data_IF_384090911349
#
_entry.id   IF_384090911349
#
_cell.length_a   1.000
_cell.length_b   1.000
_cell.length_c   1.000
_cell.angle_alpha   90.00
_cell.angle_beta   90.00
_cell.angle_gamma   90.00
#
_symmetry.space_group_name_H-M   'P 1'
#
loop_
_entity.id
_entity.type
_entity.pdbx_description
1 polymer ?
#
# COMPACT_ATOMS: atom_id res chain seq x y z
N UNK A 1 -15.83 36.18 -30.35
CA UNK A 1 -14.25 35.51 -29.80
C UNK A 1 -15.04 35.10 -28.91
N UNK A 2 -15.97 35.82 -27.61
CA UNK A 2 -16.23 35.52 -26.47
C UNK A 2 -17.03 33.85 -26.46
N UNK A 3 -18.03 33.81 -26.97
CA UNK A 3 -18.91 32.02 -26.83
C UNK A 3 -17.18 30.80 -27.02
N UNK A 4 -16.21 31.35 -27.83
CA UNK A 4 -15.04 30.28 -27.37
C UNK A 4 -14.39 29.70 -26.01
N UNK A 5 -14.23 30.82 -25.36
CA UNK A 5 -13.48 31.01 -23.72
C UNK A 5 -14.76 30.68 -23.17
N UNK A 6 -15.91 30.55 -23.32
CA UNK A 6 -16.98 30.49 -22.28
C UNK A 6 -16.81 28.27 -22.67
N UNK A 7 -17.29 27.74 -23.37
CA UNK A 7 -17.12 26.63 -23.94
C UNK A 7 -15.76 25.67 -23.41
N UNK A 8 -14.98 26.42 -23.34
CA UNK A 8 -13.43 25.51 -22.99
C UNK A 8 -13.29 25.73 -21.45
N UNK A 9 -13.62 26.92 -20.57
CA UNK A 9 -14.14 26.64 -19.32
C UNK A 9 -14.82 25.34 -18.84
N UNK A 10 -15.97 25.29 -19.50
CA UNK A 10 -17.06 24.61 -19.21
C UNK A 10 -16.62 22.99 -19.54
N UNK A 11 -15.91 22.27 -20.63
CA UNK A 11 -15.19 21.19 -20.79
C UNK A 11 -14.27 21.27 -19.59
N UNK A 12 -13.61 22.10 -18.93
CA UNK A 12 -12.54 21.98 -18.29
C UNK A 12 -12.93 21.36 -17.12
N UNK A 13 -13.96 21.85 -16.15
CA UNK A 13 -14.89 21.90 -14.87
C UNK A 13 -15.66 20.63 -15.03
N UNK A 14 -15.77 19.68 -16.50
CA UNK A 14 -16.33 18.69 -16.40
C UNK A 14 -15.61 17.49 -16.63
N UNK A 15 -14.33 17.92 -16.96
CA UNK A 15 -13.01 17.07 -16.60
C UNK A 15 -12.62 16.74 -15.62
N UNK A 16 -12.44 17.42 -14.82
CA UNK A 16 -12.00 17.82 -13.56
C UNK A 16 -12.76 17.30 -12.80
N UNK A 17 -14.25 16.92 -12.90
CA UNK A 17 -15.43 16.47 -11.89
C UNK A 17 -14.96 14.99 -12.33
N UNK A 18 -15.33 14.52 -13.57
CA UNK A 18 -15.19 13.19 -14.01
C UNK A 18 -13.87 12.48 -13.40
N UNK A 19 -12.84 13.01 -13.28
CA UNK A 19 -11.24 12.55 -13.02
C UNK A 19 -11.51 12.73 -11.04
N UNK A 20 -12.18 13.73 -10.60
CA UNK A 20 -12.35 13.54 -9.26
C UNK A 20 -13.44 12.10 -9.00
N UNK A 21 -13.99 12.06 -9.62
CA UNK A 21 -15.08 10.94 -9.45
C UNK A 21 -14.76 9.68 -9.50
N UNK A 22 -13.78 9.40 -10.20
CA UNK A 22 -13.56 8.40 -10.90
C UNK A 22 -12.13 7.64 -9.95
N UNK A 23 -11.34 8.90 -9.48
CA UNK A 23 -10.60 8.65 -8.39
C UNK A 23 -11.08 8.45 -7.17
N UNK A 24 -12.12 8.87 -6.53
CA UNK A 24 -13.22 8.93 -5.68
C UNK A 24 -13.59 7.18 -5.63
N UNK A 25 -13.88 6.47 -6.43
CA UNK A 25 -14.24 5.54 -6.87
C UNK A 25 -13.32 4.11 -6.39
N UNK A 26 -12.08 4.62 -7.36
CA UNK A 26 -10.70 3.75 -6.94
C UNK A 26 -10.53 3.85 -5.56
N UNK A 27 -10.67 4.34 -4.65
CA UNK A 27 -10.31 5.19 -3.80
C UNK A 27 -11.59 4.57 -2.83
N UNK A 28 -12.29 3.88 -2.79
CA UNK A 28 -13.50 3.38 -2.35
C UNK A 28 -13.45 1.79 -2.40
N UNK A 29 -13.24 1.53 -3.35
CA UNK A 29 -13.20 0.02 -3.84
C UNK A 29 -11.84 -0.38 -2.89
N UNK A 30 -10.59 0.35 -3.13
CA UNK A 30 -9.14 0.37 -2.29
C UNK A 30 -8.80 -0.05 -0.54
N UNK A 31 -10.13 0.68 0.23
CA UNK A 31 -10.46 1.25 1.43
C UNK A 31 -11.20 -0.01 1.36
N UNK A 32 -12.46 -0.43 0.58
CA UNK A 32 -13.32 -1.77 1.13
C UNK A 32 -12.45 -2.77 0.89
N UNK A 33 -11.81 -3.02 0.12
CA UNK A 33 -11.00 -4.51 -0.61
C UNK A 33 -9.80 -4.69 0.44
N UNK A 34 -8.69 -3.71 0.64
CA UNK A 34 -8.01 -3.83 1.41
C UNK A 34 -8.18 -3.77 2.99
N UNK A 35 -8.83 -2.65 3.99
CA UNK A 35 -8.78 -2.31 5.18
C UNK A 35 -9.90 -3.30 5.74
N UNK A 36 -11.03 -3.63 5.21
CA UNK A 36 -12.01 -4.19 5.76
C UNK A 36 -11.54 -5.55 6.04
N UNK A 37 -10.80 -6.13 5.17
CA UNK A 37 -10.12 -8.14 5.49
C UNK A 37 -8.99 -8.04 6.24
N UNK A 38 -8.33 -6.63 6.20
CA UNK A 38 -6.76 -6.81 7.49
C UNK A 38 -7.59 -6.33 8.89
N UNK A 39 -9.18 -5.74 9.05
CA UNK A 39 -9.47 -5.42 10.62
C UNK A 39 -10.19 -7.22 10.51
N UNK A 40 -10.52 -7.73 9.77
CA UNK A 40 -10.85 -8.75 10.03
C UNK A 40 -10.16 -10.28 10.40
N UNK A 41 -9.06 -10.09 9.74
CA UNK A 41 -7.72 -10.74 10.04
C UNK A 41 -7.31 -10.56 11.32
N UNK A 42 -7.14 -9.55 11.24
CA UNK A 42 -6.48 -9.11 12.69
C UNK A 42 -7.40 -9.31 14.06
N UNK A 43 -8.77 -9.05 14.12
CA UNK A 43 -9.64 -9.34 15.31
C UNK A 43 -9.00 -10.95 14.81
N UNK A 44 -9.60 -11.93 14.01
CA UNK A 44 -9.53 -13.05 14.45
C UNK A 44 -7.67 -13.47 15.12
N UNK A 45 -6.61 -12.89 14.93
CA UNK A 45 -5.35 -13.28 14.95
C UNK A 45 -5.21 -13.38 16.51
N UNK A 46 -5.78 -11.40 16.60
CA UNK A 46 -5.66 -11.40 18.42
C UNK A 46 -6.44 -11.95 19.41
N UNK A 47 -7.52 -13.28 18.82
CA UNK A 47 -8.11 -14.33 19.72
C UNK A 47 -7.76 -15.68 19.76
N UNK A 48 -7.16 -15.62 18.68
CA UNK A 48 -6.38 -16.86 17.87
C UNK A 48 -5.12 -16.91 18.44
N UNK A 49 -3.95 -16.44 18.31
CA UNK A 49 -2.65 -15.89 18.92
C UNK A 49 -2.40 -14.87 19.63
N UNK A 50 -0.78 -15.01 19.70
CA UNK A 50 -0.68 -13.81 20.76
C UNK A 50 -0.92 -12.28 20.14
N UNK A 51 -0.64 -11.49 21.19
CA UNK A 51 -1.10 -10.40 20.46
C UNK A 51 -0.11 -9.04 19.57
N UNK A 52 0.53 -9.78 19.87
CA UNK A 52 2.47 -9.96 19.24
C UNK A 52 2.35 -10.19 17.65
N UNK A 53 2.43 -11.97 17.63
CA UNK A 53 1.87 -12.02 16.57
C UNK A 53 1.22 -11.28 15.52
N UNK A 54 -0.27 -11.04 15.93
CA UNK A 54 -0.93 -10.44 15.55
C UNK A 54 -0.31 -8.84 14.80
N UNK A 55 0.73 -8.52 15.73
CA UNK A 55 0.86 -6.75 15.38
C UNK A 55 2.34 -7.28 14.52
N UNK A 56 2.79 -8.75 14.62
CA UNK A 56 3.89 -8.49 13.27
C UNK A 56 2.90 -9.02 11.94
N UNK A 57 1.98 -9.72 11.54
CA UNK A 57 1.06 -9.58 10.73
C UNK A 57 0.52 -8.26 10.69
N UNK A 58 -0.04 -7.50 11.36
CA UNK A 58 -0.52 -6.46 10.43
C UNK A 58 0.68 -5.90 10.01
N UNK A 59 1.87 -5.32 10.24
CA UNK A 59 2.58 -4.76 10.13
C UNK A 59 3.45 -5.15 8.33
N UNK A 60 3.18 -6.34 8.27
CA UNK A 60 3.31 -7.40 7.19
C UNK A 60 2.41 -6.87 6.24
N UNK A 61 1.26 -7.01 6.81
CA UNK A 61 0.12 -6.54 5.68
C UNK A 61 0.03 -5.00 5.38
N UNK A 62 -0.01 -3.87 6.41
CA UNK A 62 -0.30 -2.76 6.32
C UNK A 62 0.95 -1.75 5.36
N UNK A 63 2.49 -2.65 5.60
CA UNK A 63 2.94 -1.49 4.87
C UNK A 63 3.20 -1.97 3.08
N UNK A 64 3.01 -3.52 2.43
CA UNK A 64 2.37 -2.87 0.91
C UNK A 64 0.77 -2.08 0.69
N UNK A 65 0.07 -2.43 2.01
CA UNK A 65 -1.17 -1.29 1.55
C UNK A 65 -0.78 0.01 1.84
N UNK A 66 -0.28 0.74 2.08
CA UNK A 66 0.06 1.85 2.34
C UNK A 66 0.93 2.18 1.04
N UNK A 67 1.53 1.43 0.25
CA UNK A 67 2.50 2.27 -0.92
C UNK A 67 1.58 1.83 -2.03
N UNK A 68 0.05 0.49 -2.09
CA UNK A 68 -0.82 0.69 -2.95
C UNK A 68 -1.98 1.88 -2.59
N UNK A 69 -1.69 2.50 -1.65
CA UNK A 69 -2.55 3.63 -1.40
C UNK A 69 -2.24 4.60 -2.14
N UNK A 70 -2.91 5.23 -3.12
CA UNK A 70 -2.38 6.51 -4.41
C UNK A 70 -2.77 7.70 -3.48
N UNK A 71 -1.61 8.20 -3.92
CA UNK A 71 -0.98 9.39 -3.28
C UNK A 71 -0.32 9.81 -1.93
N UNK A 72 -0.05 8.82 -1.36
CA UNK A 72 0.87 8.24 -0.02
C UNK A 72 1.64 8.55 -0.30
N UNK A 73 2.60 8.13 -1.40
CA UNK A 73 4.15 8.15 -1.49
C UNK A 73 4.66 9.81 -2.30
N UNK A 74 3.45 10.42 -2.93
CA UNK A 74 3.80 11.62 -3.15
C UNK A 74 3.74 12.53 -1.90
N UNK A 75 2.71 12.36 -1.08
CA UNK A 75 2.81 12.78 -0.11
C UNK A 75 3.70 12.37 0.97
N UNK A 76 4.51 11.54 1.44
CA UNK A 76 5.65 11.08 2.34
C UNK A 76 7.09 11.55 1.59
N UNK A 77 7.01 11.99 0.60
CA UNK A 77 8.48 12.24 0.02
C UNK A 77 8.20 14.32 0.21
N UNK A 78 6.99 14.83 0.39
CA UNK A 78 6.69 16.15 0.46
C UNK A 78 7.65 17.00 1.63
N UNK A 79 7.81 17.65 1.73
CA UNK A 79 8.49 18.75 2.48
C UNK A 79 8.23 18.78 4.14
N UNK A 80 7.32 18.72 4.25
CA UNK A 80 6.41 18.51 6.05
C UNK A 80 6.90 17.11 6.21
N UNK A 81 6.97 16.10 5.78
CA UNK A 81 7.50 14.65 6.18
C UNK A 81 9.23 14.35 6.26
N UNK A 82 9.91 15.15 5.64
CA UNK A 82 11.50 15.40 5.94
C UNK A 82 12.26 14.58 7.00
N UNK A 83 12.01 15.19 8.09
CA UNK A 83 12.18 14.32 9.17
C UNK A 83 11.71 13.27 10.01
N UNK A 84 10.45 13.19 9.03
CA UNK A 84 9.56 11.57 9.86
C UNK A 84 10.17 10.27 9.59
N UNK A 85 10.03 9.96 10.60
CA UNK A 85 10.92 8.16 10.64
C UNK A 85 9.94 7.70 9.35
N UNK A 86 8.56 7.89 9.02
CA UNK A 86 7.89 7.19 8.08
C UNK A 86 8.45 7.44 6.83
N UNK A 87 8.74 9.35 7.01
CA UNK A 87 9.50 9.63 5.73
C UNK A 87 10.46 9.28 5.02
N UNK A 88 11.73 8.99 6.22
CA UNK A 88 12.84 7.88 5.80
C UNK A 88 13.09 7.16 4.96
N UNK A 89 12.06 5.80 5.76
CA UNK A 89 11.55 4.49 5.48
C UNK A 89 10.89 4.68 4.16
N UNK A 90 10.64 5.70 3.83
CA UNK A 90 9.89 5.78 2.20
C UNK A 90 10.68 5.65 1.43
N UNK A 91 11.79 6.84 1.37
CA UNK A 91 12.63 6.91 0.60
C UNK A 91 13.62 6.32 0.88
N UNK A 92 14.12 4.84 1.61
CA UNK A 92 14.68 4.40 1.87
C UNK A 92 14.46 2.88 0.87
N UNK A 93 12.73 2.85 0.87
CA UNK A 93 12.12 1.62 0.06
C UNK A 93 12.17 2.29 -1.33
N UNK A 94 12.22 4.10 -1.69
CA UNK A 94 12.02 4.46 -3.04
C UNK A 94 13.37 3.73 -4.15
N UNK A 95 14.44 4.22 -2.94
CA UNK A 95 16.02 3.67 -3.37
C UNK A 95 15.47 2.36 -3.92
N UNK A 96 15.73 1.29 -2.98
CA UNK A 96 15.08 -0.33 -3.25
C UNK A 96 14.83 -0.28 -4.53
N UNK A 97 13.39 0.68 -5.06
CA UNK A 97 12.83 0.69 -6.52
C UNK A 97 13.89 0.99 -7.24
N UNK A 98 14.28 2.18 -7.66
CA UNK A 98 15.46 3.08 -7.85
C UNK A 98 16.57 1.80 -8.64
N UNK A 99 16.89 0.59 -7.77
CA UNK A 99 17.67 -0.33 -7.39
C UNK A 99 17.16 -1.72 -9.21
N UNK A 100 15.57 -1.74 -9.09
CA UNK A 100 15.12 -2.49 -9.93
C UNK A 100 15.28 -1.92 -11.37
N UNK A 101 15.52 -0.96 -12.00
CA UNK A 101 15.69 -0.68 -13.02
C UNK A 101 14.45 -0.15 -13.91
N UNK A 102 13.90 0.13 -15.27
CA UNK A 102 13.09 1.17 -15.44
C UNK A 102 11.46 0.36 -15.67
N UNK A 103 12.29 -0.98 -15.46
CA UNK A 103 10.69 -2.27 -16.24
C UNK A 103 11.13 -3.48 -14.81
N UNK A 104 10.67 -3.14 -13.73
CA UNK A 104 11.11 -4.24 -12.98
C UNK A 104 9.98 -5.46 -12.69
N UNK A 105 10.30 -6.95 -12.92
CA UNK A 105 9.29 -7.68 -12.74
C UNK A 105 8.05 -7.56 -11.94
N UNK A 106 7.10 -8.08 -12.16
CA UNK A 106 6.25 -7.43 -10.73
C UNK A 106 6.16 -8.10 -9.69
N UNK A 107 6.89 -9.71 -9.97
CA UNK A 107 7.23 -10.34 -8.53
C UNK A 107 8.53 -9.76 -7.99
N UNK A 108 9.52 -9.15 -8.72
CA UNK A 108 10.49 -8.19 -8.15
C UNK A 108 9.49 -7.16 -7.03
N UNK A 109 8.98 -6.69 -7.39
CA UNK A 109 7.91 -5.39 -6.83
C UNK A 109 7.46 -5.71 -5.56
N UNK A 110 6.74 -6.80 -5.65
CA UNK A 110 6.32 -7.40 -4.36
C UNK A 110 7.37 -7.71 -3.78
N UNK A 111 8.20 -8.44 -3.68
CA UNK A 111 9.24 -8.79 -2.90
C UNK A 111 10.25 -7.80 -2.02
N UNK A 112 10.65 -6.86 -3.09
CA UNK A 112 11.16 -5.41 -2.50
C UNK A 112 10.03 -4.80 -1.65
N UNK A 113 8.76 -4.86 -1.15
CA UNK A 113 7.86 -4.52 -0.42
C UNK A 113 8.05 -5.20 0.82
N UNK A 114 8.28 -6.18 0.52
CA UNK A 114 8.82 -7.48 2.07
C UNK A 114 9.65 -6.90 2.71
N UNK A 115 11.10 -6.52 2.08
CA UNK A 115 11.90 -5.86 2.97
C UNK A 115 12.38 -4.77 3.73
N UNK A 116 11.24 -4.12 3.68
CA UNK A 116 10.94 -3.42 5.29
C UNK A 116 10.10 -3.73 6.56
N UNK A 117 9.11 -4.42 6.09
CA UNK A 117 8.50 -5.03 7.39
C UNK A 117 9.71 -6.41 7.66
N UNK A 118 10.39 -6.73 6.87
CA UNK A 118 11.23 -8.25 7.10
C UNK A 118 12.44 -7.33 8.13
N UNK A 119 12.78 -6.49 7.90
CA UNK A 119 13.84 -5.82 8.37
C UNK A 119 13.47 -5.25 10.07
N UNK A 120 12.23 -4.42 9.96
CA UNK A 120 11.42 -3.78 11.01
C UNK A 120 11.22 -4.99 12.14
N UNK A 121 10.46 -5.96 11.64
CA UNK A 121 10.48 -7.26 12.17
C UNK A 121 11.62 -8.19 12.70
N UNK A 122 12.62 -7.98 11.88
CA UNK A 122 13.94 -8.64 12.25
C UNK A 122 14.74 -7.82 13.14
N UNK A 123 14.70 -6.98 13.13
CA UNK A 123 15.38 -5.84 14.40
C UNK A 123 14.79 -6.16 16.04
N UNK A 124 13.11 -5.87 15.87
CA UNK A 124 12.54 -6.55 16.86
C UNK A 124 12.34 -7.79 17.53
N UNK A 125 12.91 -9.24 16.58
CA UNK A 125 13.18 -10.16 17.00
C UNK A 125 14.62 -10.42 17.60
N UNK A 126 15.51 -9.52 17.60
CA UNK A 126 16.64 -9.64 18.21
C UNK A 126 16.55 -9.33 19.37
N UNK A 127 15.45 -8.24 20.30
CA UNK A 127 15.02 -7.92 21.20
C UNK A 127 14.25 -9.23 22.07
N UNK A 128 13.81 -9.87 21.26
CA UNK A 128 12.68 -10.81 22.18
C UNK A 128 12.85 -12.24 20.64
N UNK A 129 13.59 -12.82 21.23
CA UNK A 129 13.68 -14.58 20.17
C UNK A 129 12.51 -15.27 20.11
N UNK A 130 11.20 -14.53 20.95
CA UNK A 130 10.01 -15.53 21.11
C UNK A 130 8.80 -15.07 20.26
N UNK A 131 9.59 -13.57 19.33
CA UNK A 131 8.78 -12.80 18.07
C UNK A 131 9.55 -13.28 17.16
N UNK A 132 7.95 -13.94 15.76
CA UNK A 132 9.08 -14.33 14.68
C UNK A 132 8.88 -13.39 13.58
N UNK A 133 9.32 -12.98 12.87
CA UNK A 133 9.64 -12.40 11.53
C UNK A 133 8.63 -13.39 10.33
N UNK A 134 8.41 -14.32 10.38
CA UNK A 134 7.69 -15.28 10.16
C UNK A 134 6.11 -14.83 9.69
N UNK A 135 5.50 -13.97 10.80
CA UNK A 135 4.34 -13.42 10.98
C UNK A 135 4.13 -12.39 9.88
N UNK A 136 5.18 -11.72 9.66
CA UNK A 136 5.13 -10.45 8.55
C UNK A 136 5.60 -10.85 7.04
N UNK A 137 6.04 -12.44 7.62
CA UNK A 137 5.91 -12.59 5.78
C UNK A 137 4.33 -12.90 5.60
N UNK A 138 3.90 -13.92 6.73
CA UNK A 138 2.26 -14.07 6.32
C UNK A 138 1.31 -13.42 5.97
N UNK A 139 1.95 -11.93 6.55
CA UNK A 139 0.80 -10.25 6.23
C UNK A 139 0.97 -10.49 5.25
N UNK A 140 2.27 -10.23 4.72
CA UNK A 140 2.59 -9.66 2.97
C UNK A 140 1.78 -10.78 2.09
N UNK A 141 2.14 -12.05 2.13
CA UNK A 141 1.66 -13.04 1.68
C UNK A 141 0.37 -13.03 1.31
N UNK A 142 -0.69 -12.42 2.30
CA UNK A 142 -1.88 -12.55 2.35
C UNK A 142 -2.29 -11.68 1.98
N UNK A 143 -1.70 -10.04 1.92
CA UNK A 143 -1.98 -9.31 1.10
C UNK A 143 -1.82 -8.87 -0.29
N UNK A 144 -0.49 -9.26 -0.57
CA UNK A 144 0.38 -10.35 -2.26
C UNK A 144 -0.95 -10.64 -2.73
N UNK A 145 -1.36 -11.81 -2.12
CA UNK A 145 -1.93 -13.19 -2.34
C UNK A 145 -3.56 -12.36 -2.73
N UNK A 146 -4.38 -11.61 -2.00
CA UNK A 146 -5.63 -10.81 -2.16
C UNK A 146 -5.58 -9.79 -3.17
N UNK A 147 -4.36 -8.89 -3.67
CA UNK A 147 -4.49 -8.31 -4.59
C UNK A 147 -4.49 -9.25 -6.14
N UNK A 148 -3.40 -9.95 -5.96
CA UNK A 148 -3.50 -10.71 -7.29
C UNK A 148 -4.56 -11.77 -7.61
N UNK A 149 -5.74 -11.82 -6.60
CA UNK A 149 -6.96 -12.60 -6.87
C UNK A 149 -7.94 -11.60 -7.45
N UNK A 150 -7.88 -10.21 -6.29
CA UNK A 150 -8.48 -8.80 -7.34
C UNK A 150 -8.25 -8.59 -8.24
N UNK A 151 -6.91 -8.20 -8.96
CA UNK A 151 -6.17 -8.02 -10.37
C UNK A 151 -6.74 -8.94 -11.69
N UNK A 152 -7.12 -10.32 -11.06
CA UNK A 152 -7.41 -11.27 -11.53
C UNK A 152 -9.28 -11.55 -11.83
N UNK A 153 -9.66 -10.45 -11.21
CA UNK A 153 -10.88 -10.85 -11.54
C UNK A 153 -11.27 -9.50 -11.99
N UNK A 154 -10.57 -8.74 -12.03
CA UNK A 154 -11.29 -7.18 -13.12
C UNK A 154 -10.46 -7.26 -14.21
N UNK A 155 -9.62 -8.51 -14.33
CA UNK A 155 -8.92 -8.74 -15.92
C UNK A 155 -10.05 -9.84 -16.38
N UNK A 156 -11.17 -10.42 -15.89
CA UNK A 156 -12.25 -11.19 -16.35
C UNK A 156 -13.68 -10.44 -16.64
N UNK A 157 -13.45 -9.23 -16.34
CA UNK A 157 -14.52 -8.54 -16.73
C UNK A 157 -14.14 -7.03 -17.55
N UNK A 158 -13.44 -7.22 -18.03
CA UNK A 158 -13.12 -6.56 -19.03
C UNK A 158 -12.81 -7.66 -20.61
#
# INVERSE_FOLDING_TARGET
MEDYEQNKHTDRYTQDSQYSQNSKDKLVRYYKYGLIPILILWLILTFVTTPMSGAFFLMGFMWPYLYYTPGFEDKAQSKAYRYSFLGNIFKFQSWIFSLMGNQPKRWMVSFARLIIPLLLSGVISILNPSWSPLWSILGWLTFEGFIWLNEKKDLQLL
#
